data_IF_579662190424
#
_entry.id   IF_579662190424
#
_cell.length_a   1.000
_cell.length_b   1.000
_cell.length_c   1.000
_cell.angle_alpha   90.00
_cell.angle_beta   90.00
_cell.angle_gamma   90.00
#
_symmetry.space_group_name_H-M   'P 1'
#
loop_
_entity.id
_entity.type
_entity.pdbx_description
1 polymer ?
#
# COMPACT_ATOMS: atom_id res chain seq x y z
N UNK A 1 24.55 11.25 24.31
CA UNK A 1 25.30 12.22 23.00
C UNK A 1 23.88 11.18 21.94
N UNK A 2 22.53 11.84 21.83
CA UNK A 2 21.40 11.09 20.62
C UNK A 2 21.92 11.18 19.24
N UNK A 3 21.96 10.42 19.05
CA UNK A 3 22.78 9.92 17.97
C UNK A 3 20.56 9.88 16.87
N UNK A 4 20.28 11.36 16.11
CA UNK A 4 19.41 11.49 16.13
C UNK A 4 19.00 10.52 14.61
N UNK A 5 18.78 8.82 14.54
CA UNK A 5 18.35 8.40 13.47
C UNK A 5 17.51 8.53 11.96
N UNK A 6 17.20 8.94 11.45
CA UNK A 6 16.51 9.22 10.38
C UNK A 6 16.16 8.55 9.23
N UNK A 7 14.74 8.55 9.64
CA UNK A 7 13.95 7.54 8.84
C UNK A 7 13.64 7.86 7.27
N UNK A 8 13.61 7.28 6.31
CA UNK A 8 13.74 7.80 4.99
C UNK A 8 12.79 7.17 4.11
N UNK A 9 12.17 7.62 2.75
CA UNK A 9 11.46 6.96 1.78
C UNK A 9 12.53 7.49 0.46
N UNK A 10 12.55 6.79 -0.33
CA UNK A 10 13.95 7.07 -1.74
C UNK A 10 12.36 7.59 -2.69
N UNK A 11 12.65 8.44 -3.65
CA UNK A 11 12.00 8.75 -4.40
C UNK A 11 12.58 8.37 -5.65
N UNK A 12 12.02 8.16 -6.84
CA UNK A 12 12.85 7.76 -8.23
C UNK A 12 11.55 8.62 -9.28
N UNK A 13 12.16 9.27 -10.09
CA UNK A 13 11.36 9.81 -11.08
C UNK A 13 12.72 9.40 -12.70
N UNK A 14 11.48 9.06 -13.49
CA UNK A 14 12.12 8.69 -15.15
C UNK A 14 11.59 9.82 -16.12
N UNK A 15 12.59 10.74 -16.30
CA UNK A 15 12.99 11.82 -17.43
C UNK A 15 13.60 11.23 -18.45
N UNK A 16 12.83 10.61 -19.81
CA UNK A 16 13.52 10.77 -20.87
C UNK A 16 15.23 9.69 -20.95
N UNK A 17 15.45 9.06 -20.20
CA UNK A 17 16.66 8.65 -19.48
C UNK A 17 17.35 8.63 -18.25
N UNK A 18 17.02 9.78 -17.79
CA UNK A 18 17.89 9.89 -16.64
C UNK A 18 17.13 9.48 -15.08
N UNK A 19 17.23 8.75 -14.36
CA UNK A 19 16.79 8.71 -12.97
C UNK A 19 17.16 9.35 -12.00
N UNK A 20 16.47 10.54 -11.54
CA UNK A 20 16.90 10.99 -10.37
C UNK A 20 16.09 10.79 -9.21
N UNK A 21 16.93 10.33 -8.10
CA UNK A 21 16.35 10.23 -6.67
C UNK A 21 16.54 11.04 -5.89
N UNK A 22 15.22 11.71 -4.88
CA UNK A 22 15.16 12.39 -3.59
C UNK A 22 14.98 11.38 -2.93
N UNK A 23 15.46 11.57 -1.61
CA UNK A 23 15.43 11.17 -0.62
C UNK A 23 14.10 12.02 0.56
N UNK A 24 12.97 11.47 0.91
CA UNK A 24 11.97 11.97 2.00
C UNK A 24 11.98 11.48 3.24
N UNK A 25 12.21 12.60 4.21
CA UNK A 25 12.27 12.28 5.71
C UNK A 25 11.08 13.44 6.61
N UNK A 26 10.76 12.52 7.45
CA UNK A 26 9.55 13.32 8.33
C UNK A 26 10.93 14.51 8.75
N UNK A 27 10.15 15.48 9.38
CA UNK A 27 10.75 16.88 9.88
C UNK A 27 10.96 16.54 11.16
N UNK A 28 10.17 15.48 11.68
CA UNK A 28 10.25 15.11 13.16
C UNK A 28 10.39 13.52 13.73
N UNK A 29 11.36 13.22 12.66
CA UNK A 29 11.25 11.46 12.58
C UNK A 29 11.75 11.16 13.82
N UNK A 30 11.39 10.28 15.12
CA UNK A 30 11.98 9.83 15.95
C UNK A 30 12.65 8.15 15.93
N UNK A 31 12.90 7.79 16.75
CA UNK A 31 13.80 6.25 16.76
C UNK A 31 12.95 5.32 16.64
N UNK A 32 12.63 4.51 16.03
CA UNK A 32 11.60 3.24 15.82
C UNK A 32 10.18 3.97 15.33
N UNK A 33 10.19 4.99 14.91
CA UNK A 33 8.72 5.54 14.47
C UNK A 33 8.09 5.01 12.95
N UNK A 34 9.14 3.65 12.31
CA UNK A 34 8.75 3.11 11.20
C UNK A 34 7.91 4.30 10.15
N UNK A 35 8.63 5.24 9.71
CA UNK A 35 8.67 6.30 8.65
C UNK A 35 8.49 5.41 7.18
N UNK A 36 7.52 5.37 6.59
CA UNK A 36 7.92 4.42 5.25
C UNK A 36 7.37 3.07 5.51
N UNK A 37 6.66 2.42 7.00
CA UNK A 37 5.68 1.18 6.86
C UNK A 37 4.95 1.14 5.62
N UNK A 38 4.41 2.01 5.58
CA UNK A 38 3.21 2.23 3.90
C UNK A 38 3.51 3.27 3.16
N UNK A 39 3.81 3.43 1.99
CA UNK A 39 3.67 4.28 0.97
C UNK A 39 2.66 4.35 -0.17
N UNK A 40 2.54 5.33 -0.66
CA UNK A 40 1.13 5.37 -1.41
C UNK A 40 1.45 6.39 -2.79
N UNK A 41 2.18 6.73 -3.75
CA UNK A 41 2.31 7.63 -4.94
C UNK A 41 1.17 7.60 -5.84
N UNK A 42 0.81 9.32 -5.86
CA UNK A 42 -0.32 9.34 -6.89
C UNK A 42 -0.09 11.18 -7.37
N UNK A 43 0.58 10.77 -9.00
CA UNK A 43 0.74 12.23 -9.46
C UNK A 43 1.39 12.86 -8.57
N UNK A 44 1.22 13.88 -8.13
CA UNK A 44 2.36 14.89 -7.48
C UNK A 44 2.06 15.10 -6.01
N UNK A 45 1.42 13.36 -5.47
CA UNK A 45 1.31 13.56 -4.02
C UNK A 45 1.71 12.00 -3.22
N UNK A 46 2.43 12.39 -2.28
CA UNK A 46 3.02 11.08 -2.27
C UNK A 46 2.28 10.93 -0.41
N UNK A 47 1.73 9.65 0.12
CA UNK A 47 1.26 9.35 1.57
C UNK A 47 2.66 8.36 1.99
N UNK A 48 2.79 8.69 3.49
CA UNK A 48 3.73 7.59 4.31
C UNK A 48 3.31 7.77 5.69
N UNK A 49 3.27 6.27 5.64
CA UNK A 49 2.74 6.14 7.12
C UNK A 49 4.01 5.77 8.12
N UNK A 50 3.54 6.13 9.21
CA UNK A 50 4.71 5.68 10.16
C UNK A 50 4.03 5.63 11.76
N UNK A 51 3.80 4.13 11.72
CA UNK A 51 2.52 3.50 12.54
C UNK A 51 3.50 3.49 14.11
N UNK A 52 4.50 3.37 14.39
CA UNK A 52 5.02 3.70 15.51
C UNK A 52 5.36 5.09 15.87
N UNK A 53 5.11 6.36 15.35
CA UNK A 53 5.28 7.33 15.69
C UNK A 53 5.13 7.43 17.17
N UNK A 54 5.34 8.09 17.88
CA UNK A 54 5.11 8.58 19.48
C UNK A 54 4.51 10.14 19.68
N UNK A 55 3.05 10.23 19.25
CA UNK A 55 2.59 11.34 19.30
C UNK A 55 2.68 12.09 20.30
N UNK A 56 3.39 12.73 21.13
CA UNK A 56 3.27 13.79 22.39
C UNK A 56 4.15 13.02 23.79
N UNK A 57 4.49 13.83 24.32
CA UNK A 57 4.98 13.24 26.24
C UNK A 57 3.68 11.76 26.47
N UNK A 58 4.39 10.86 26.89
CA UNK A 58 4.19 9.31 27.16
C UNK A 58 3.48 8.68 26.06
N UNK A 59 3.48 9.04 24.63
CA UNK A 59 2.37 8.24 24.01
C UNK A 59 2.87 7.14 23.41
N UNK A 60 2.74 5.97 23.40
CA UNK A 60 3.24 4.80 22.68
C UNK A 60 2.73 4.16 21.62
N UNK A 61 3.59 4.00 20.43
CA UNK A 61 3.03 3.50 19.13
C UNK A 61 1.68 3.91 18.73
N UNK A 62 1.21 5.53 18.79
CA UNK A 62 0.05 6.06 18.34
C UNK A 62 -0.58 5.97 16.96
N UNK A 63 1.20 6.50 15.81
CA UNK A 63 1.32 6.57 15.01
C UNK A 63 0.89 7.68 14.13
N UNK A 64 1.39 7.77 13.48
CA UNK A 64 1.27 9.09 12.16
C UNK A 64 1.66 8.90 10.98
N UNK A 65 0.64 9.73 10.22
CA UNK A 65 1.11 9.56 8.64
C UNK A 65 2.04 10.85 8.05
N UNK A 66 2.07 11.18 7.00
CA UNK A 66 3.14 12.44 6.17
C UNK A 66 2.01 12.67 4.88
N UNK A 67 1.85 13.74 4.39
CA UNK A 67 1.77 14.35 3.12
C UNK A 67 2.62 15.03 2.80
N UNK A 68 3.52 14.52 1.23
CA UNK A 68 4.05 15.41 0.58
C UNK A 68 3.32 15.45 -1.22
N UNK A 69 3.62 16.92 -1.06
CA UNK A 69 3.36 17.39 -2.37
C UNK A 69 4.29 17.77 -3.14
N UNK A 70 4.67 17.81 -4.50
CA UNK A 70 5.25 18.01 -5.58
C UNK A 70 5.32 19.82 -6.31
N UNK A 71 6.13 20.50 -5.91
CA UNK A 71 6.30 22.02 -5.93
C UNK A 71 6.53 21.99 -7.70
N UNK A 72 5.92 23.32 -8.23
CA UNK A 72 6.60 23.65 -9.24
C UNK A 72 7.86 23.58 -9.76
N UNK A 73 8.44 23.64 -8.87
CA UNK A 73 10.22 23.49 -8.84
C UNK A 73 10.57 21.91 -9.24
N UNK A 74 9.26 20.98 -9.13
CA UNK A 74 9.75 19.58 -9.32
C UNK A 74 10.47 18.68 -8.17
N UNK A 75 10.20 19.50 -6.61
CA UNK A 75 11.22 19.36 -5.41
C UNK A 75 9.81 18.51 -4.49
N UNK A 76 9.97 17.76 -3.94
CA UNK A 76 8.89 17.06 -2.98
C UNK A 76 9.38 18.12 -1.25
N UNK A 77 7.77 18.60 -0.95
CA UNK A 77 7.80 18.91 -0.01
C UNK A 77 7.00 18.60 1.10
N UNK A 78 6.89 18.32 2.62
CA UNK A 78 6.37 17.61 3.28
C UNK A 78 5.07 18.58 3.68
N UNK A 79 3.89 18.51 3.08
CA UNK A 79 2.60 19.38 3.10
C UNK A 79 2.44 19.58 4.90
N UNK A 80 2.18 18.46 5.23
CA UNK A 80 1.86 18.39 6.59
C UNK A 80 2.17 17.31 7.22
N UNK A 81 1.80 16.67 8.38
CA UNK A 81 1.75 15.57 9.28
C UNK A 81 0.27 15.55 9.63
N UNK A 82 -0.03 14.25 9.67
CA UNK A 82 -1.61 13.62 9.80
C UNK A 82 -1.92 12.98 10.80
N UNK A 83 -2.24 12.77 11.95
CA UNK A 83 -2.62 12.11 13.17
C UNK A 83 -3.95 11.32 13.33
N UNK A 84 -4.34 10.82 14.02
CA UNK A 84 -5.83 10.32 14.36
C UNK A 84 -6.77 11.52 15.03
N UNK A 85 -6.00 12.16 15.79
CA UNK A 85 -6.60 13.30 16.66
C UNK A 85 -7.18 14.30 15.67
N UNK A 86 -6.63 14.93 14.46
CA UNK A 86 -7.21 15.40 13.55
C UNK A 86 -8.36 15.64 12.70
N UNK A 87 -9.08 14.11 12.77
CA UNK A 87 -9.36 13.23 12.14
C UNK A 87 -10.81 13.28 13.13
N UNK A 88 -10.92 14.06 14.46
CA UNK A 88 -12.19 14.24 15.19
C UNK A 88 -12.76 15.58 15.16
N UNK A 89 -13.83 15.77 14.64
CA UNK A 89 -14.06 17.10 13.89
C UNK A 89 -14.61 17.84 15.25
N UNK A 90 -14.97 17.72 16.72
CA UNK A 90 -15.16 18.32 17.76
C UNK A 90 -14.44 18.10 19.14
N UNK A 91 -13.48 17.20 19.24
CA UNK A 91 -12.85 17.10 20.51
C UNK A 91 -11.45 16.39 19.92
N UNK A 92 -9.97 16.80 20.18
CA UNK A 92 -9.19 16.59 19.81
C UNK A 92 -8.24 15.62 20.43
N UNK A 93 -9.12 14.90 21.44
CA UNK A 93 -8.06 14.18 22.84
C UNK A 93 -8.50 12.96 23.31
N UNK A 94 -9.71 12.57 22.42
CA UNK A 94 -10.55 11.22 22.75
C UNK A 94 -10.27 9.91 21.71
N UNK A 95 -9.79 10.27 20.67
CA UNK A 95 -9.67 9.54 19.36
C UNK A 95 -8.12 8.57 19.48
N UNK A 96 -7.33 9.15 20.24
CA UNK A 96 -6.01 8.30 19.75
C UNK A 96 -5.51 7.75 21.13
N UNK A 97 -5.73 6.06 21.10
CA UNK A 97 -5.44 4.93 22.00
C UNK A 97 -3.51 4.77 21.90
N UNK A 98 -3.05 4.59 22.44
CA UNK A 98 -1.86 4.10 22.40
C UNK A 98 -1.80 2.43 21.74
N UNK A 99 -1.10 2.19 20.57
CA UNK A 99 -0.48 1.27 20.18
C UNK A 99 -2.09 1.12 19.10
N UNK A 100 -2.88 2.39 18.36
CA UNK A 100 -3.59 2.34 17.45
C UNK A 100 -2.90 1.63 16.16
N UNK A 101 -1.70 2.10 15.84
CA UNK A 101 -0.88 2.35 14.92
C UNK A 101 -1.62 2.91 13.92
N UNK A 102 -2.23 4.31 13.55
CA UNK A 102 -2.49 4.45 12.49
C UNK A 102 -1.65 5.24 11.84
N UNK A 103 -1.59 5.37 10.49
CA UNK A 103 -0.73 5.05 9.23
C UNK A 103 -0.12 3.69 9.11
N UNK A 104 -1.28 2.30 9.59
CA UNK A 104 -0.23 1.38 9.05
C UNK A 104 0.10 0.75 7.89
N UNK A 105 -1.44 1.46 6.96
CA UNK A 105 -1.19 1.23 5.39
C UNK A 105 -1.89 2.79 5.33
N UNK A 106 -1.27 3.03 4.03
CA UNK A 106 -1.82 4.21 3.03
C UNK A 106 -1.97 3.93 1.81
N UNK A 107 -3.60 4.92 1.76
CA UNK A 107 -3.71 4.89 0.13
C UNK A 107 -3.76 6.66 -0.40
N UNK A 108 -3.64 6.89 -1.66
CA UNK A 108 -3.70 8.60 -1.91
C UNK A 108 -4.16 8.84 -3.11
N UNK A 109 -5.00 9.38 -3.35
CA UNK A 109 -4.99 10.18 -4.79
C UNK A 109 -4.95 11.81 -4.86
N UNK A 110 -4.27 11.72 -5.80
CA UNK A 110 -3.90 13.46 -5.77
C UNK A 110 -4.52 13.93 -7.41
N UNK A 111 -5.00 15.20 -7.91
CA UNK A 111 -4.86 15.98 -8.82
C UNK A 111 -3.42 16.78 -9.21
N UNK A 112 -2.97 16.72 -9.92
CA UNK A 112 -1.30 17.16 -10.30
C UNK A 112 -1.30 18.67 -10.15
N UNK A 113 -1.93 19.44 -10.62
CA UNK A 113 -2.32 20.72 -10.34
C UNK A 113 -1.52 21.36 -8.74
N UNK A 114 -0.75 22.56 -8.67
CA UNK A 114 -0.71 23.43 -7.55
C UNK A 114 -1.90 23.73 -6.83
N UNK A 115 -1.82 23.45 -5.37
CA UNK A 115 -3.33 23.62 -4.69
C UNK A 115 -4.58 22.64 -4.98
N UNK A 116 -4.00 21.58 -5.81
CA UNK A 116 -4.94 20.36 -6.17
C UNK A 116 -5.50 19.66 -4.67
N UNK A 117 -6.83 18.98 -5.25
CA UNK A 117 -7.17 18.28 -4.49
C UNK A 117 -6.45 16.58 -4.21
N UNK A 118 -6.64 16.12 -2.98
CA UNK A 118 -6.07 14.98 -2.71
C UNK A 118 -7.49 14.32 -1.73
N UNK A 119 -7.44 12.84 -2.08
CA UNK A 119 -8.10 12.02 -1.22
C UNK A 119 -7.05 10.98 -0.51
N UNK A 120 -6.76 11.16 0.81
CA UNK A 120 -6.10 10.55 1.65
C UNK A 120 -6.40 9.47 2.83
N UNK A 121 -6.05 7.82 2.47
CA UNK A 121 -6.91 7.05 2.88
C UNK A 121 -5.71 6.61 4.20
N UNK A 122 -6.58 6.17 5.61
CA UNK A 122 -5.16 5.71 6.94
C UNK A 122 -6.13 4.07 7.68
N UNK A 123 -5.26 3.19 7.34
CA UNK A 123 -5.58 2.05 8.21
C UNK A 123 -5.08 2.11 10.21
N UNK A 124 -5.90 1.92 10.79
CA UNK A 124 -5.56 2.08 12.30
C UNK A 124 -6.07 0.62 12.91
N UNK A 125 -5.35 -0.44 12.26
CA UNK A 125 -5.23 -2.14 12.39
C UNK A 125 -5.86 -2.29 13.97
N UNK A 126 -4.88 -1.70 14.87
CA UNK A 126 -5.20 -1.89 16.46
C UNK A 126 -5.92 -0.76 16.92
N UNK A 127 -7.05 0.17 16.25
CA UNK A 127 -7.71 0.87 17.34
C UNK A 127 -8.84 0.09 17.83
N UNK A 128 -9.33 0.49 18.96
CA UNK A 128 -10.17 -0.04 20.15
C UNK A 128 -11.48 0.13 20.39
N UNK A 129 -12.04 0.73 19.22
CA UNK A 129 -13.15 1.52 18.80
C UNK A 129 -14.40 0.09 19.80
N UNK A 130 -14.56 -0.58 18.70
CA UNK A 130 -15.26 -1.82 18.62
C UNK A 130 -15.07 -3.23 19.16
N UNK A 131 -13.90 -3.19 20.00
CA UNK A 131 -13.01 -4.02 20.81
C UNK A 131 -11.58 -4.47 20.76
N UNK A 132 -11.23 -4.37 21.42
CA UNK A 132 -9.45 -4.69 21.09
C UNK A 132 -8.56 -5.24 20.18
N UNK A 133 -8.11 -3.98 19.22
CA UNK A 133 -7.79 -4.39 18.10
C UNK A 133 -8.80 -4.73 17.14
N UNK A 134 -10.01 -4.10 17.62
CA UNK A 134 -11.09 -4.35 16.41
C UNK A 134 -10.96 -3.50 14.61
N UNK A 135 -10.24 -2.81 14.96
CA UNK A 135 -9.13 -1.34 13.78
C UNK A 135 -10.17 -0.26 13.55
N UNK A 136 -9.49 0.37 12.57
CA UNK A 136 -10.43 1.76 12.24
C UNK A 136 -9.97 2.02 11.24
N UNK A 137 -10.63 2.46 10.02
CA UNK A 137 -10.12 3.84 9.02
C UNK A 137 -10.54 5.28 8.70
N UNK A 138 -9.81 6.10 8.73
CA UNK A 138 -10.02 7.09 8.52
C UNK A 138 -9.01 7.75 7.24
N UNK A 139 -10.26 8.50 6.61
CA UNK A 139 -10.47 9.13 5.38
C UNK A 139 -10.58 10.67 5.51
N UNK A 140 -9.74 11.89 4.87
CA UNK A 140 -9.75 12.67 4.61
C UNK A 140 -9.28 13.30 2.82
N UNK A 141 -10.30 14.30 2.94
CA UNK A 141 -10.19 14.89 1.83
C UNK A 141 -9.78 16.44 1.84
N UNK A 142 -8.37 16.72 1.19
CA UNK A 142 -7.62 17.80 1.48
C UNK A 142 -8.37 18.79 0.23
N UNK A 143 -8.56 20.26 -0.04
CA UNK A 143 -8.71 21.01 -0.97
C UNK A 143 -7.52 22.11 -0.73
N UNK A 144 -6.59 22.39 -1.60
CA UNK A 144 -5.43 22.78 -1.57
C UNK A 144 -4.72 23.47 -0.32
N UNK A 145 -3.49 24.29 -0.30
CA UNK A 145 -2.93 24.38 0.80
C UNK A 145 -3.17 25.05 2.45
N UNK A 146 -4.51 25.50 1.74
CA UNK A 146 -5.16 25.61 3.12
C UNK A 146 -6.49 25.40 3.93
N UNK A 147 -5.93 23.45 4.06
CA UNK A 147 -6.74 22.56 4.82
C UNK A 147 -8.14 22.79 5.24
N UNK A 148 -8.84 23.32 4.56
CA UNK A 148 -10.34 23.27 4.75
C UNK A 148 -10.56 21.64 4.30
N UNK A 149 -10.27 20.67 5.14
CA UNK A 149 -9.84 19.26 4.80
C UNK A 149 -11.34 18.49 5.81
N UNK A 150 -11.82 17.81 5.47
CA UNK A 150 -13.34 16.55 5.87
C UNK A 150 -13.04 16.18 5.92
N UNK A 151 -12.71 15.20 7.28
CA UNK A 151 -12.32 13.91 7.62
C UNK A 151 -13.37 13.51 8.18
N UNK A 152 -13.20 11.90 7.97
CA UNK A 152 -14.36 10.68 8.49
C UNK A 152 -13.08 9.84 8.77
N UNK A 153 -13.89 9.40 10.36
CA UNK A 153 -13.89 7.57 10.72
C UNK A 153 -14.40 6.66 10.57
N UNK A 154 -14.33 5.62 10.28
CA UNK A 154 -15.34 4.13 9.60
C UNK A 154 -14.36 3.19 10.49
N UNK A 155 -15.79 2.73 11.03
CA UNK A 155 -15.49 1.59 11.72
C UNK A 155 -16.38 0.73 11.45
N UNK A 156 -15.93 -0.62 10.46
CA UNK A 156 -17.57 -1.87 10.71
C UNK A 156 -18.32 -1.80 11.64
N UNK A 157 -19.39 -1.94 11.25
CA UNK A 157 -20.85 -1.77 12.03
C UNK A 157 -20.78 -3.75 13.07
N UNK A 158 -20.25 -4.69 12.60
CA UNK A 158 -20.52 -5.84 12.99
C UNK A 158 -18.52 -6.16 13.69
N UNK A 159 -17.78 -5.23 13.50
CA UNK A 159 -16.07 -5.61 14.12
C UNK A 159 -16.55 -5.79 15.63
N UNK A 160 -15.31 -6.73 15.52
CA UNK A 160 -15.06 -7.28 16.98
C UNK A 160 -13.46 -7.12 17.47
N UNK A 161 -13.31 -7.88 18.78
CA UNK A 161 -11.99 -7.76 19.10
C UNK A 161 -11.36 -8.85 17.94
N UNK A 162 -10.09 -7.98 17.65
CA UNK A 162 -8.93 -9.10 17.32
C UNK A 162 -9.03 -8.99 15.49
N UNK A 163 -10.03 -8.49 15.15
CA UNK A 163 -10.39 -8.51 13.45
C UNK A 163 -9.36 -7.16 12.58
N UNK A 164 -8.80 -6.98 12.76
CA UNK A 164 -7.73 -5.79 12.65
C UNK A 164 -8.63 -5.22 11.38
N UNK A 165 -9.50 -4.34 11.31
CA UNK A 165 -10.08 -4.08 9.99
C UNK A 165 -9.35 -2.77 9.83
N UNK A 166 -8.98 -2.21 8.60
CA UNK A 166 -7.87 -1.23 8.08
C UNK A 166 -6.25 -1.70 8.16
N UNK A 167 -6.04 -3.33 7.70
CA UNK A 167 -4.75 -3.52 7.86
C UNK A 167 -4.13 -3.61 6.63
N UNK A 168 -4.81 -3.64 5.17
CA UNK A 168 -4.88 -3.12 4.43
C UNK A 168 -6.36 -2.02 3.57
N UNK A 169 -5.49 -0.84 2.95
CA UNK A 169 -6.45 0.37 2.57
C UNK A 169 -6.68 0.10 1.05
N UNK A 170 -7.40 0.60 -0.22
CA UNK A 170 -7.23 0.77 -1.22
C UNK A 170 -8.34 2.01 -1.63
N UNK A 171 -8.23 2.48 -2.57
CA UNK A 171 -8.89 4.39 -2.88
C UNK A 171 -9.16 3.25 -4.46
N UNK A 172 -10.28 2.35 -4.86
CA UNK A 172 -11.13 2.84 -6.00
C UNK A 172 -11.54 4.15 -6.72
N UNK A 173 -10.76 5.35 -7.28
CA UNK A 173 -11.39 6.36 -7.89
C UNK A 173 -12.94 6.21 -8.79
N UNK A 174 -12.31 5.31 -9.44
CA UNK A 174 -13.32 5.28 -10.41
C UNK A 174 -14.68 4.95 -10.49
N UNK A 175 -14.84 4.49 -9.29
CA UNK A 175 -16.21 4.46 -8.14
C UNK A 175 -16.71 5.25 -7.20
N UNK A 176 -15.40 5.95 -6.49
CA UNK A 176 -15.26 6.81 -5.12
C UNK A 176 -15.37 5.81 -4.26
N UNK A 177 -15.11 4.76 -4.34
CA UNK A 177 -14.96 3.58 -3.56
C UNK A 177 -13.62 3.19 -2.74
N UNK A 178 -14.14 3.10 -1.21
CA UNK A 178 -12.64 2.42 -0.66
C UNK A 178 -13.01 1.13 -0.36
N UNK A 179 -11.63 0.13 -0.23
CA UNK A 179 -11.85 -1.10 -0.31
C UNK A 179 -11.01 -1.27 1.29
N UNK A 180 -11.27 -2.32 1.56
CA UNK A 180 -10.22 -2.04 3.41
C UNK A 180 -10.53 -3.58 4.07
N UNK A 181 -9.19 -4.00 3.96
CA UNK A 181 -8.74 -5.55 4.92
C UNK A 181 -9.03 -5.81 5.88
N UNK A 182 -9.77 -6.73 6.67
CA UNK A 182 -9.78 -7.10 7.64
C UNK A 182 -9.52 -8.85 8.07
N UNK A 183 -8.45 -8.62 7.76
CA UNK A 183 -7.50 -10.23 7.61
C UNK A 183 -7.78 -10.98 8.62
N UNK A 184 -8.46 -10.71 9.89
CA UNK A 184 -8.52 -11.46 11.07
C UNK A 184 -9.86 -11.89 11.22
N UNK A 185 -10.73 -11.40 10.75
CA UNK A 185 -12.27 -11.25 10.40
C UNK A 185 -12.59 -12.71 10.85
N UNK A 186 -13.23 -13.54 11.54
CA UNK A 186 -14.33 -14.55 11.84
C UNK A 186 -15.28 -15.03 11.23
N UNK A 187 -15.82 -14.20 10.48
CA UNK A 187 -16.94 -14.81 9.73
C UNK A 187 -17.44 -16.49 8.79
N UNK A 188 -16.19 -16.85 8.39
CA UNK A 188 -15.98 -18.18 8.16
C UNK A 188 -15.20 -19.04 8.65
N UNK A 189 -14.48 -18.93 9.86
CA UNK A 189 -13.69 -19.49 10.76
C UNK A 189 -12.61 -18.21 11.28
N UNK A 190 -12.35 -18.93 12.52
CA UNK A 190 -11.30 -18.34 12.91
C UNK A 190 -10.06 -17.39 12.00
N UNK A 191 -9.64 -16.37 11.92
CA UNK A 191 -8.71 -15.85 11.69
C UNK A 191 -8.99 -15.68 9.79
N UNK A 192 -10.37 -16.15 8.96
CA UNK A 192 -10.59 -16.51 8.00
C UNK A 192 -10.43 -14.93 7.05
N UNK A 193 -10.95 -13.80 7.38
CA UNK A 193 -10.86 -12.61 6.70
C UNK A 193 -11.92 -11.95 6.19
N UNK A 194 -12.17 -11.10 5.92
CA UNK A 194 -12.80 -10.25 5.28
C UNK A 194 -12.53 -9.11 4.49
N UNK A 195 -13.29 -8.62 3.84
CA UNK A 195 -13.41 -6.98 2.98
C UNK A 195 -14.48 -6.32 3.08
N UNK A 196 -14.20 -5.25 3.01
CA UNK A 196 -15.18 -4.20 3.33
C UNK A 196 -15.13 -2.91 2.18
N UNK A 197 -15.94 -2.62 1.34
CA UNK A 197 -16.41 -1.62 0.73
C UNK A 197 -17.37 -0.65 1.30
N UNK A 198 -17.00 0.61 1.30
CA UNK A 198 -17.57 1.78 1.04
C UNK A 198 -17.91 2.80 0.14
N UNK A 199 -18.67 3.34 0.03
CA UNK A 199 -18.69 4.11 -1.34
C UNK A 199 -18.56 5.74 -0.82
N UNK A 200 -18.42 6.43 -1.62
CA UNK A 200 -18.40 7.90 -1.00
C UNK A 200 -19.30 8.16 -1.42
N UNK A 201 -20.50 8.85 -0.97
CA UNK A 201 -21.45 9.80 -1.46
C UNK A 201 -21.39 10.96 -1.09
N UNK A 202 -21.28 12.22 -2.38
CA UNK A 202 -21.27 13.35 -2.24
C UNK A 202 -22.41 14.61 -2.10
N UNK A 203 -23.38 14.93 -1.01
CA UNK A 203 -24.34 15.44 -1.37
C UNK A 203 -23.78 16.65 -0.44
N UNK A 204 -25.16 17.10 0.33
CA UNK A 204 -24.92 18.37 1.34
C UNK A 204 -24.03 17.93 2.61
N UNK A 205 -23.80 16.01 2.95
CA UNK A 205 -22.76 16.29 3.39
C UNK A 205 -22.20 14.79 2.85
N UNK A 206 -20.71 14.43 2.93
CA UNK A 206 -19.89 13.32 2.64
C UNK A 206 -20.55 12.40 3.74
N UNK A 207 -20.87 11.14 3.06
CA UNK A 207 -20.93 9.39 4.00
C UNK A 207 -20.78 9.09 2.99
N UNK A 208 -20.37 7.50 3.84
CA UNK A 208 -19.78 6.22 3.12
C UNK A 208 -20.25 5.10 3.95
N UNK A 209 -21.68 4.72 3.16
CA UNK A 209 -22.40 3.96 3.42
C UNK A 209 -21.66 2.34 3.58
N UNK A 210 -21.77 1.55 3.56
CA UNK A 210 -21.12 -0.01 3.39
C UNK A 210 -21.63 -0.78 2.35
N UNK A 211 -21.30 -0.74 1.04
CA UNK A 211 -21.61 -1.34 -0.41
C UNK A 211 -22.15 -2.86 0.06
N UNK A 212 -20.69 -3.65 0.48
CA UNK A 212 -20.60 -4.86 0.54
C UNK A 212 -19.45 -5.17 1.19
N UNK A 213 -19.71 -6.35 1.93
CA UNK A 213 -18.77 -7.07 2.92
C UNK A 213 -18.47 -8.41 1.85
N UNK A 214 -17.19 -8.51 1.40
CA UNK A 214 -16.48 -9.60 0.55
C UNK A 214 -16.23 -10.47 1.70
N UNK A 215 -16.54 -11.80 1.39
CA UNK A 215 -15.92 -12.86 1.89
C UNK A 215 -15.12 -14.07 1.15
N UNK A 216 -14.04 -14.74 1.15
CA UNK A 216 -13.93 -15.94 0.11
C UNK A 216 -14.98 -16.87 0.23
N UNK A 217 -15.10 -17.51 -1.34
CA UNK A 217 -16.62 -18.36 -1.24
C UNK A 217 -15.89 -19.96 -0.68
N UNK A 218 -14.55 -19.91 -0.57
CA UNK A 218 -14.20 -21.30 -0.14
C UNK A 218 -13.16 -21.17 1.65
N UNK A 219 -13.52 -19.90 1.84
CA UNK A 219 -12.59 -19.36 3.08
C UNK A 219 -12.64 -20.91 4.25
N UNK A 220 -11.46 -20.67 4.85
CA UNK A 220 -11.26 -21.40 5.94
C UNK A 220 -10.83 -20.47 6.81
N UNK A 221 -10.19 -21.30 8.20
CA UNK A 221 -9.84 -20.32 8.91
C UNK A 221 -8.19 -20.52 8.88
N UNK A 222 -7.96 -19.19 9.18
CA UNK A 222 -6.34 -18.52 8.88
C UNK A 222 -6.06 -18.60 7.68
N UNK A 223 -6.70 -18.42 7.20
CA UNK A 223 -6.76 -17.85 5.14
C UNK A 223 -6.53 -16.91 5.18
N UNK A 224 -7.04 -15.97 5.72
CA UNK A 224 -6.36 -14.24 6.15
C UNK A 224 -6.97 -13.61 4.69
N UNK A 225 -8.07 -13.85 4.29
CA UNK A 225 -8.63 -13.03 3.29
C UNK A 225 -9.06 -11.58 3.24
N UNK A 226 -8.20 -10.89 2.76
CA UNK A 226 -8.24 -9.40 2.72
C UNK A 226 -6.52 -8.81 3.97
N UNK A 227 -5.55 -9.63 3.69
CA UNK A 227 -4.49 -9.31 4.07
C UNK A 227 -3.45 -8.54 3.20
N UNK A 228 -3.70 -8.26 1.77
CA UNK A 228 -3.21 -6.96 1.31
C UNK A 228 -5.14 -6.83 0.27
N UNK A 229 -5.21 -5.51 -0.49
CA UNK A 229 -6.75 -5.29 -1.05
C UNK A 229 -5.68 -4.26 -2.22
N UNK A 230 -6.33 -4.27 -3.21
CA UNK A 230 -6.07 -3.19 -4.22
C UNK A 230 -7.43 -3.03 -5.18
N UNK A 231 -8.08 -2.16 -6.05
CA UNK A 231 -9.05 -1.63 -7.01
C UNK A 231 -9.00 -1.31 -8.11
N UNK A 232 -9.54 -1.10 -8.70
CA UNK A 232 -8.74 -0.69 -10.13
C UNK A 232 -10.23 -0.87 -10.93
N UNK A 233 -11.17 0.40 -11.04
CA UNK A 233 -12.39 0.26 -12.06
C UNK A 233 -13.01 -0.70 -12.15
N UNK A 234 -13.86 -1.72 -12.58
CA UNK A 234 -14.78 -2.62 -12.00
C UNK A 234 -13.92 -3.59 -11.21
N UNK A 235 -12.93 -4.17 -10.75
CA UNK A 235 -12.10 -5.06 -10.38
C UNK A 235 -11.81 -4.52 -8.95
N UNK A 236 -11.76 -5.46 -8.01
CA UNK A 236 -11.26 -5.54 -6.96
C UNK A 236 -10.50 -6.82 -6.66
N UNK A 237 -9.13 -6.74 -6.36
CA UNK A 237 -7.86 -8.11 -5.96
C UNK A 237 -8.04 -8.13 -4.20
N UNK A 238 -7.59 -9.73 -4.04
CA UNK A 238 -7.64 -9.76 -2.41
C UNK A 238 -6.54 -10.57 -2.20
N UNK A 239 -5.90 -10.44 -1.50
CA UNK A 239 -4.93 -11.35 -1.38
C UNK A 239 -5.42 -12.29 -0.12
N UNK A 240 -5.01 -14.07 0.10
CA UNK A 240 -4.99 -15.03 0.85
C UNK A 240 -3.99 -15.16 1.13
N UNK A 241 -2.71 -15.42 1.96
CA UNK A 241 -1.35 -15.42 1.83
C UNK A 241 -1.16 -16.91 2.08
N UNK A 242 -1.96 -17.04 3.39
CA UNK A 242 -2.34 -18.77 4.04
C UNK A 242 -3.48 -19.80 3.73
N UNK A 243 -3.94 -19.11 2.45
CA UNK A 243 -4.87 -20.27 1.87
C UNK A 243 -4.36 -21.65 1.25
N UNK A 244 -4.91 -22.69 2.03
CA UNK A 244 -4.31 -23.91 2.22
C UNK A 244 -5.13 -25.05 0.98
N UNK A 245 -5.70 -24.32 0.03
CA UNK A 245 -6.32 -25.02 -0.92
C UNK A 245 -5.52 -25.71 -1.85
N UNK A 246 -3.73 -25.38 -2.39
CA UNK A 246 -2.99 -25.96 -3.26
C UNK A 246 -1.94 -26.56 -2.30
N UNK A 247 -1.51 -26.59 -0.88
CA UNK A 247 -0.89 -27.00 -0.20
C UNK A 247 -0.79 -25.71 0.92
N UNK A 248 0.46 -26.56 2.09
CA UNK A 248 -0.21 -25.66 3.14
C UNK A 248 0.85 -24.04 2.78
N UNK A 249 -0.20 -22.91 2.93
CA UNK A 249 0.06 -21.44 3.06
C UNK A 249 0.86 -21.34 1.25
N UNK A 250 0.44 -21.95 0.54
CA UNK A 250 0.40 -21.97 -0.80
C UNK A 250 -0.46 -20.35 -1.70
N UNK A 251 -0.91 -19.66 -0.44
CA UNK A 251 -1.81 -18.51 -0.84
C UNK A 251 -2.69 -18.86 -1.93
N UNK A 252 -3.65 -17.76 -1.94
CA UNK A 252 -4.15 -17.60 -3.24
C UNK A 252 -4.42 -15.83 -3.54
N UNK A 253 -5.44 -15.94 -4.57
CA UNK A 253 -5.74 -14.15 -4.98
C UNK A 253 -7.38 -14.04 -5.51
N UNK A 254 -8.10 -13.55 -4.86
CA UNK A 254 -9.35 -13.41 -5.48
C UNK A 254 -9.66 -12.26 -5.99
N UNK A 255 -10.31 -12.50 -7.39
CA UNK A 255 -10.47 -11.37 -8.28
C UNK A 255 -11.95 -11.70 -8.01
N UNK A 256 -12.78 -9.53 -7.40
CA UNK A 256 -14.25 -9.24 -7.65
C UNK A 256 -14.46 -8.83 -8.86
N UNK A 257 -15.46 -9.07 -9.16
CA UNK A 257 -15.71 -7.82 -9.97
C UNK A 257 -17.37 -7.24 -10.26
N UNK A 258 -17.57 -5.75 -10.54
CA UNK A 258 -18.90 -5.74 -10.96
C UNK A 258 -19.24 -5.31 -12.52
N UNK A 259 -20.53 -5.45 -12.99
CA UNK A 259 -20.87 -5.17 -14.12
C UNK A 259 -21.18 -3.83 -14.56
N UNK A 260 -21.08 -2.78 -13.49
CA UNK A 260 -21.28 -1.44 -13.67
C UNK A 260 -20.92 -0.56 -12.27
N UNK A 261 -20.65 0.48 -12.14
CA UNK A 261 -20.25 1.25 -10.78
C UNK A 261 -21.39 1.26 -9.97
N UNK A 262 -22.80 0.63 -10.07
CA UNK A 262 -24.00 0.90 -9.18
C UNK A 262 -24.51 -0.97 -9.13
N UNK A 263 -23.82 -1.91 -9.61
CA UNK A 263 -23.96 -3.32 -9.56
C UNK A 263 -22.84 -3.94 -8.15
N UNK A 264 -23.65 -4.83 -7.83
CA UNK A 264 -22.90 -5.40 -6.36
C UNK A 264 -22.27 -5.70 -7.03
N UNK A 265 -20.64 -5.96 -6.39
CA UNK A 265 -19.80 -6.77 -6.36
C UNK A 265 -19.64 -8.30 -6.27
N UNK A 266 -19.41 -9.26 -6.89
CA UNK A 266 -19.66 -10.65 -7.15
C UNK A 266 -18.18 -11.04 -7.33
N UNK A 267 -17.60 -12.42 -6.59
CA UNK A 267 -16.81 -13.33 -7.35
C UNK A 267 -16.75 -13.45 -8.65
N UNK A 268 -15.59 -13.41 -8.97
CA UNK A 268 -15.25 -13.59 -10.63
C UNK A 268 -14.17 -14.63 -10.84
N UNK A 269 -13.24 -14.58 -10.05
CA UNK A 269 -11.87 -15.51 -10.03
C UNK A 269 -11.04 -15.84 -8.72
N UNK A 270 -11.05 -16.94 -9.10
CA UNK A 270 -9.79 -17.48 -8.09
C UNK A 270 -7.99 -17.41 -8.68
N UNK A 271 -7.29 -16.89 -8.20
CA UNK A 271 -6.01 -17.20 -8.97
C UNK A 271 -5.42 -17.90 -7.81
N UNK A 272 -4.45 -18.57 -8.48
CA UNK A 272 -3.68 -19.48 -7.42
C UNK A 272 -2.17 -19.89 -8.45
N UNK A 273 -1.18 -19.84 -7.76
CA UNK A 273 0.44 -20.90 -8.30
C UNK A 273 0.42 -22.37 -8.66
N UNK A 274 1.30 -22.05 -9.06
CA UNK A 274 1.57 -24.14 -9.36
C UNK A 274 2.22 -24.41 -7.90
N UNK A 275 3.02 -23.69 -7.16
CA UNK A 275 4.20 -23.58 -5.89
C UNK A 275 2.98 -23.82 -5.10
N UNK A 276 3.44 -24.92 -4.14
CA UNK A 276 2.50 -25.51 -2.64
C UNK A 276 2.73 -24.97 -1.67
N UNK A 277 3.46 -23.70 -1.32
CA UNK A 277 4.22 -23.20 -0.24
C UNK A 277 4.48 -21.52 -0.73
N UNK A 278 3.92 -20.87 -1.26
CA UNK A 278 4.35 -19.23 -2.00
C UNK A 278 4.04 -18.75 -1.03
N UNK A 279 2.95 -18.38 -0.44
CA UNK A 279 2.11 -17.16 0.32
C UNK A 279 1.52 -16.22 -0.41
N UNK A 280 1.20 -16.96 -2.04
CA UNK A 280 0.74 -15.83 -2.95
C UNK A 280 -0.44 -15.50 -2.35
N UNK A 281 -0.48 -13.81 -2.66
CA UNK A 281 -1.31 -12.68 -2.42
C UNK A 281 -0.86 -11.88 -1.02
N UNK A 282 0.73 -12.14 -0.64
CA UNK A 282 1.11 -11.54 0.30
C UNK A 282 0.77 -10.02 0.46
N UNK A 283 1.06 -9.48 -1.24
CA UNK A 283 0.89 -8.06 -1.57
C UNK A 283 0.48 -8.47 -2.88
N UNK A 284 -0.75 -7.53 -3.06
CA UNK A 284 -1.30 -7.63 -4.62
C UNK A 284 -1.98 -6.36 -4.86
N UNK A 285 -1.51 -5.86 -6.36
CA UNK A 285 -2.21 -4.44 -7.50
C UNK A 285 -2.77 -4.50 -8.66
N UNK A 286 -3.57 -4.02 -8.97
CA UNK A 286 -3.89 -4.43 -10.16
C UNK A 286 -4.26 -2.82 -10.93
N UNK A 287 -3.63 -2.87 -12.31
CA UNK A 287 -4.16 -1.67 -13.14
C UNK A 287 -4.25 -2.83 -14.19
N UNK A 288 -5.27 -1.59 -14.66
CA UNK A 288 -5.85 -1.60 -16.62
C UNK A 288 -6.07 -3.70 -16.66
N UNK A 289 -5.22 -4.14 -17.29
CA UNK A 289 -5.09 -5.63 -17.61
C UNK A 289 -4.32 -6.18 -17.01
N UNK A 290 -3.43 -6.02 -15.54
CA UNK A 290 -2.18 -6.21 -15.23
C UNK A 290 -2.84 -6.72 -13.82
N UNK A 291 -2.96 -7.89 -13.02
CA UNK A 291 -2.45 -8.40 -11.87
C UNK A 291 -1.21 -8.81 -11.64
N UNK A 292 -0.47 -8.51 -10.36
CA UNK A 292 0.61 -8.83 -9.29
C UNK A 292 0.18 -9.03 -8.45
N UNK A 293 0.97 -10.33 -8.04
CA UNK A 293 0.69 -10.67 -6.87
C UNK A 293 2.10 -11.18 -6.22
N UNK A 294 2.54 -10.76 -5.08
CA UNK A 294 3.62 -11.11 -4.38
C UNK A 294 3.39 -12.61 -3.94
N UNK A 295 4.72 -13.10 -3.12
CA UNK A 295 5.00 -14.79 -3.00
C UNK A 295 6.16 -14.67 -2.42
N UNK A 296 6.12 -14.27 -1.51
CA UNK A 296 7.60 -14.16 -1.26
C UNK A 296 8.38 -15.16 0.01
N UNK A 297 7.15 -16.31 0.00
CA UNK A 297 8.02 -17.43 0.64
C UNK A 297 8.12 -18.51 -0.31
N UNK A 298 8.21 -18.34 -1.72
CA UNK A 298 8.85 -19.02 -2.67
C UNK A 298 9.82 -19.43 -2.97
N UNK A 299 10.34 -20.69 -3.31
CA UNK A 299 11.66 -20.73 -3.02
C UNK A 299 12.23 -21.73 -4.13
N UNK A 300 12.11 -21.54 -5.54
CA UNK A 300 12.85 -21.58 -6.60
C UNK A 300 14.26 -20.91 -6.78
N UNK A 301 14.46 -20.10 -5.93
CA UNK A 301 16.10 -19.50 -6.20
C UNK A 301 16.84 -19.74 -5.02
N UNK A 302 15.48 -20.60 -3.90
CA UNK A 302 16.30 -20.99 -2.49
C UNK A 302 15.52 -20.88 -1.58
N UNK A 303 15.49 -21.19 -0.29
CA UNK A 303 14.36 -21.04 0.74
C UNK A 303 13.79 -19.62 0.94
N UNK A 304 12.48 -19.77 0.96
CA UNK A 304 11.75 -17.80 0.88
C UNK A 304 12.40 -16.69 0.28
N UNK A 305 13.09 -16.89 -1.12
CA UNK A 305 13.85 -16.47 -2.08
C UNK A 305 13.05 -15.23 -2.52
N UNK A 306 11.75 -15.73 -2.49
CA UNK A 306 10.47 -14.94 -3.29
C UNK A 306 10.57 -15.08 -4.77
N UNK A 307 9.05 -14.95 -4.87
CA UNK A 307 8.49 -14.63 -6.15
C UNK A 307 7.49 -13.42 -6.43
N UNK A 308 7.03 -13.07 -7.60
CA UNK A 308 5.88 -12.45 -7.99
C UNK A 308 5.17 -12.64 -9.11
N UNK A 309 4.07 -13.09 -9.02
CA UNK A 309 3.50 -13.27 -10.31
C UNK A 309 2.58 -12.82 -10.84
N UNK A 310 2.60 -12.63 -11.89
CA UNK A 310 1.55 -11.20 -12.93
C UNK A 310 0.82 -12.24 -13.97
N UNK A 311 -0.43 -11.67 -13.71
CA UNK A 311 -1.93 -12.46 -14.57
C UNK A 311 -2.22 -11.28 -15.17
N UNK A 312 -2.65 -11.82 -17.00
CA UNK A 312 -3.28 -10.29 -17.78
C UNK A 312 -4.46 -11.17 -17.82
N UNK A 313 -5.67 -9.86 -18.10
CA UNK A 313 -6.95 -10.05 -18.42
C UNK A 313 -7.24 -10.58 -19.85
N UNK A 314 -7.47 -11.68 -20.22
CA UNK A 314 -7.28 -12.28 -21.71
C UNK A 314 -8.89 -12.64 -21.88
N UNK A 315 -9.80 -12.17 -23.07
CA UNK A 315 -11.05 -12.81 -23.06
C UNK A 315 -11.97 -12.89 -22.36
N UNK A 316 -11.77 -11.71 -21.28
CA UNK A 316 -12.55 -11.91 -19.72
C UNK A 316 -12.07 -13.11 -18.88
N UNK A 317 -10.81 -13.60 -18.51
CA UNK A 317 -10.07 -14.18 -17.75
C UNK A 317 -8.60 -13.84 -17.62
N UNK A 318 -8.36 -13.87 -16.60
CA UNK A 318 -7.11 -13.83 -15.72
C UNK A 318 -6.26 -14.81 -15.77
N UNK A 319 -5.18 -14.38 -17.01
CA UNK A 319 -4.43 -15.97 -16.82
C UNK A 319 -2.71 -15.43 -16.53
N UNK A 320 -2.23 -16.37 -15.63
CA UNK A 320 -0.62 -16.03 -15.57
C UNK A 320 0.04 -16.13 -16.78
N UNK A 321 0.87 -15.11 -16.86
CA UNK A 321 1.72 -14.75 -17.79
C UNK A 321 3.26 -14.85 -17.27
N UNK A 322 3.72 -14.30 -15.99
CA UNK A 322 5.01 -14.56 -15.60
C UNK A 322 4.77 -14.88 -14.45
N UNK A 323 5.96 -15.79 -14.09
CA UNK A 323 6.20 -15.41 -12.79
C UNK A 323 8.14 -14.70 -12.80
N UNK A 324 7.93 -13.54 -12.17
CA UNK A 324 9.11 -12.76 -11.90
C UNK A 324 9.79 -13.32 -10.73
N UNK A 325 11.10 -13.20 -10.55
CA UNK A 325 12.72 -13.45 -9.99
C UNK A 325 13.28 -12.76 -10.24
N UNK A 326 13.73 -12.14 -8.81
CA UNK A 326 15.49 -11.55 -8.78
C UNK A 326 16.42 -12.49 -9.47
N UNK A 327 16.74 -11.33 -10.50
CA UNK A 327 18.22 -12.22 -11.08
C UNK A 327 19.03 -12.50 -10.30
N UNK A 328 19.28 -12.03 -9.13
CA UNK A 328 20.59 -11.93 -8.10
C UNK A 328 19.66 -12.72 -6.81
N UNK A 329 18.17 -13.79 -6.49
CA UNK A 329 18.09 -14.31 -5.50
C UNK A 329 19.06 -15.00 -4.99
N UNK A 330 18.91 -15.24 -3.42
CA UNK A 330 19.28 -16.04 -2.70
C UNK A 330 18.00 -15.96 -1.61
N UNK A 331 18.24 -17.30 -0.65
CA UNK A 331 17.61 -17.78 0.09
C UNK A 331 17.39 -16.91 1.07
N UNK A 332 16.17 -16.73 1.48
CA UNK A 332 16.02 -15.51 2.51
C UNK A 332 15.16 -13.87 2.12
N UNK A 333 15.56 -13.73 0.82
CA UNK A 333 15.60 -12.46 0.61
C UNK A 333 14.08 -11.63 0.33
N UNK A 334 12.92 -12.59 0.41
CA UNK A 334 11.87 -12.22 0.58
C UNK A 334 10.89 -11.52 -0.51
N UNK A 335 11.63 -11.30 -1.83
CA UNK A 335 11.54 -10.92 -3.10
C UNK A 335 10.25 -10.87 -3.34
N UNK A 336 9.43 -10.16 -3.53
CA UNK A 336 7.74 -10.19 -3.81
C UNK A 336 6.68 -9.84 -2.51
N UNK A 337 7.64 -9.51 -1.66
CA UNK A 337 7.20 -8.76 0.11
C UNK A 337 6.15 -7.65 -0.23
N UNK A 338 6.93 -7.03 -1.48
CA UNK A 338 5.64 -5.50 -1.72
C UNK A 338 5.67 -5.49 -3.02
N UNK A 339 4.88 -5.28 -3.70
CA UNK A 339 4.44 -5.14 -5.15
C UNK A 339 3.11 -4.43 -5.64
N UNK A 340 4.05 -3.51 -6.49
CA UNK A 340 2.83 -2.16 -7.28
C UNK A 340 2.88 -2.51 -8.42
N UNK A 341 2.03 -2.31 -9.78
CA UNK A 341 1.76 -1.75 -11.15
C UNK A 341 1.05 -0.78 -11.10
N UNK A 342 1.79 -0.09 -11.92
CA UNK A 342 0.56 0.93 -12.59
C UNK A 342 0.75 0.99 -14.44
N UNK A 343 0.24 0.90 -15.15
CA UNK A 343 0.23 0.85 -16.87
C UNK A 343 1.32 -0.10 -17.44
N UNK A 344 1.91 0.01 -17.90
CA UNK A 344 3.35 -0.71 -18.62
C UNK A 344 4.58 -1.09 -17.27
N UNK A 345 4.61 -0.71 -15.99
CA UNK A 345 5.48 -1.15 -14.94
C UNK A 345 5.35 -1.43 -13.57
N UNK A 346 5.85 -2.47 -13.35
CA UNK A 346 6.10 -3.32 -11.83
C UNK A 346 7.13 -3.00 -11.37
N UNK A 347 6.88 -2.59 -9.91
CA UNK A 347 7.86 -2.26 -8.83
C UNK A 347 8.06 -3.78 -8.08
N UNK A 348 8.66 -4.60 -7.61
CA UNK A 348 9.01 -5.18 -6.48
C UNK A 348 10.00 -5.03 -5.38
N UNK A 349 9.80 -5.20 -4.41
CA UNK A 349 10.40 -5.13 -3.08
C UNK A 349 10.94 -6.68 -2.95
N UNK A 350 12.44 -6.27 -2.21
CA UNK A 350 12.69 -7.86 -1.59
C UNK A 350 13.60 -7.59 -0.18
N UNK A 351 13.03 -6.70 0.90
CA UNK A 351 13.22 -6.08 1.87
C UNK A 351 14.47 -6.91 2.68
N UNK A 352 14.92 -8.22 2.91
CA UNK A 352 15.70 -8.61 3.34
C UNK A 352 16.82 -9.29 2.63
N UNK A 353 16.94 -8.56 1.13
CA UNK A 353 18.09 -8.63 0.19
C UNK A 353 19.16 -8.02 1.35
N UNK A 354 20.47 -8.66 0.94
CA UNK A 354 22.06 -8.43 1.88
C UNK A 354 21.57 -7.97 3.09
N UNK A 355 21.40 -8.92 4.01
CA UNK A 355 21.52 -8.81 5.12
C UNK A 355 20.43 -7.76 6.07
N UNK A 356 19.00 -7.67 4.84
CA UNK A 356 17.98 -6.68 5.18
C UNK A 356 18.69 -4.99 5.12
N UNK A 357 19.36 -4.96 4.23
CA UNK A 357 19.32 -3.89 3.65
C UNK A 357 18.46 -3.11 2.78
N UNK A 358 17.96 -4.27 1.84
CA UNK A 358 16.64 -4.51 0.75
C UNK A 358 17.16 -4.28 -0.60
N UNK A 359 16.49 -4.34 -1.47
CA UNK A 359 16.54 -4.00 -3.06
C UNK A 359 14.85 -3.80 -3.20
N UNK A 360 15.20 -3.13 -4.44
CA UNK A 360 13.92 -3.02 -5.14
C UNK A 360 13.94 -3.56 -6.84
N UNK A 361 12.95 -4.18 -7.23
CA UNK A 361 13.16 -3.93 -8.84
C UNK A 361 12.52 -3.30 -9.60
N UNK A 362 12.93 -3.26 -11.07
CA UNK A 362 11.35 -2.80 -12.01
C UNK A 362 11.37 -3.52 -13.12
N UNK A 363 10.32 -3.77 -13.36
CA UNK A 363 10.25 -4.45 -14.67
C UNK A 363 9.15 -3.42 -15.49
N UNK A 364 9.58 -3.40 -16.69
CA UNK A 364 8.46 -3.21 -18.04
C UNK A 364 8.16 -3.91 -18.75
N UNK A 365 7.12 -3.64 -19.46
CA UNK A 365 6.31 -4.10 -20.13
C UNK A 365 6.58 -4.04 -21.61
N UNK A 366 7.23 -5.10 -22.36
CA UNK A 366 7.72 -5.03 -23.81
C UNK A 366 6.49 -4.72 -24.82
N UNK A 367 6.82 -3.64 -25.49
CA UNK A 367 5.39 -3.53 -26.22
C UNK A 367 5.28 -4.72 -27.55
N UNK A 368 6.21 -4.97 -27.35
CA UNK A 368 6.41 -6.29 -28.60
C UNK A 368 6.14 -7.79 -28.55
N UNK A 369 6.19 -8.22 -27.13
CA UNK A 369 5.90 -9.39 -26.93
C UNK A 369 4.98 -9.76 -25.52
N UNK A 370 4.26 -8.69 -25.00
CA UNK A 370 3.81 -9.06 -23.63
C UNK A 370 4.57 -9.19 -22.08
N UNK A 371 6.16 -9.54 -22.51
CA UNK A 371 6.85 -10.03 -21.55
C UNK A 371 7.47 -8.64 -20.54
N UNK A 372 7.46 -9.35 -19.25
CA UNK A 372 8.19 -8.00 -18.42
C UNK A 372 9.15 -8.59 -18.44
N UNK A 373 10.29 -7.39 -18.92
CA UNK A 373 11.87 -7.62 -18.98
C UNK A 373 12.21 -6.65 -17.43
N UNK A 374 12.95 -7.34 -16.79
CA UNK A 374 13.40 -6.22 -15.69
C UNK A 374 14.54 -5.21 -16.50
N UNK A 375 14.38 -3.86 -16.03
CA UNK A 375 14.60 -2.05 -16.39
C UNK A 375 15.74 -2.21 -15.81
N UNK A 376 15.66 -1.89 -14.43
CA UNK A 376 16.44 -1.59 -13.34
C UNK A 376 15.97 -2.17 -11.96
N UNK A 377 17.28 -2.27 -11.07
CA UNK A 377 17.19 -2.22 -9.62
C UNK A 377 18.11 -1.63 -9.02
N UNK A 378 17.40 -1.22 -7.60
CA UNK A 378 18.00 -0.13 -6.60
C UNK A 378 18.46 -0.70 -5.54
N UNK A 379 19.03 -0.78 -5.33
CA UNK A 379 19.91 -1.20 -3.83
C UNK A 379 19.85 -0.14 -3.09
N UNK A 380 19.59 -0.40 -1.34
CA UNK A 380 20.40 0.91 -0.57
C UNK A 380 21.81 0.38 -0.06
N UNK A 381 22.65 1.02 -1.24
CA UNK A 381 23.93 1.13 -0.92
C UNK A 381 24.44 1.79 0.73
N UNK A 382 24.24 2.33 1.10
CA UNK A 382 24.41 3.13 2.19
C UNK A 382 23.99 3.01 3.46
N UNK A 383 22.86 1.77 3.07
CA UNK A 383 22.10 1.35 4.14
C UNK A 383 22.48 0.63 5.68
N UNK A 384 22.31 0.47 6.35
CA UNK A 384 22.30 -0.46 7.67
C UNK A 384 21.66 -1.98 7.23
N UNK A 385 22.60 -3.07 7.90
CA UNK A 385 21.18 -4.10 8.14
C UNK A 385 20.12 -3.95 8.73
N UNK A 386 19.24 -4.30 8.17
CA UNK A 386 17.62 -4.33 8.66
C UNK A 386 16.94 -3.13 7.99
N UNK A 387 17.75 -2.64 7.66
CA UNK A 387 17.02 -1.25 6.82
C UNK A 387 15.92 -1.44 6.02
N UNK A 388 15.47 -2.22 5.65
CA UNK A 388 14.61 -3.02 4.92
C UNK A 388 13.92 -2.67 3.91
N UNK A 389 14.60 -1.86 3.19
CA UNK A 389 14.11 -0.90 1.68
C UNK A 389 13.68 -1.72 0.74
N UNK A 390 12.39 -1.30 0.33
CA UNK A 390 11.67 -2.44 -0.47
C UNK A 390 10.24 -3.00 0.19
N UNK A 391 10.15 -2.44 1.81
CA UNK A 391 9.45 -3.11 2.37
C UNK A 391 8.05 -2.90 2.03
N UNK A 392 7.64 -1.30 1.46
CA UNK A 392 6.30 -1.44 0.79
C UNK A 392 7.72 -0.42 -0.51
N UNK A 393 6.33 -0.71 -1.70
CA UNK A 393 6.47 -0.22 -2.94
C UNK A 393 4.81 1.24 -3.07
N UNK A 394 5.71 2.03 -4.19
CA UNK A 394 4.62 2.27 -4.89
C UNK A 394 4.62 3.02 -6.06
N UNK A 395 4.35 2.68 -7.39
CA UNK A 395 4.31 3.62 -8.81
C UNK A 395 3.12 4.18 -9.07
N UNK A 396 3.37 5.16 -9.78
CA UNK A 396 2.33 6.29 -10.58
C UNK A 396 2.69 6.61 -11.68
N UNK A 397 1.88 7.27 -12.34
CA UNK A 397 2.26 8.36 -13.36
C UNK A 397 2.68 9.38 -12.73
N UNK A 398 3.61 10.42 -13.38
CA UNK A 398 3.97 11.47 -12.90
C UNK A 398 3.30 12.58 -14.12
N UNK A 399 2.13 13.05 -14.04
CA UNK A 399 1.28 14.10 -14.80
C UNK A 399 1.73 15.51 -14.63
N UNK A 400 2.47 16.22 -15.57
CA UNK A 400 2.60 17.55 -15.54
C UNK A 400 1.63 18.98 -15.72
N UNK A 401 0.90 19.15 -15.73
CA UNK A 401 0.38 20.72 -16.01
C UNK A 401 0.82 21.78 -16.56
N UNK A 402 1.02 21.63 -18.14
CA UNK A 402 1.92 22.91 -18.72
C UNK A 402 0.35 23.58 -19.18
N UNK A 403 0.56 24.62 -18.81
CA UNK A 403 -0.34 26.11 -19.58
C UNK A 403 -2.13 25.29 -19.44
N UNK A 404 -2.57 24.46 -18.78
CA UNK A 404 -4.04 23.30 -18.78
C UNK A 404 -3.76 22.56 -19.62
N UNK A 405 -2.68 22.12 -20.19
CA UNK A 405 -2.76 20.77 -20.67
C UNK A 405 -1.70 19.68 -20.21
N UNK A 406 -2.62 18.34 -20.07
CA UNK A 406 -2.03 17.62 -19.21
C UNK A 406 -0.61 16.87 -20.10
N UNK A 407 0.65 16.97 -19.77
CA UNK A 407 1.31 16.06 -20.35
C UNK A 407 2.09 15.00 -19.29
N UNK A 408 1.90 14.12 -20.07
CA UNK A 408 2.91 12.40 -18.84
C UNK A 408 4.16 12.65 -19.21
N UNK A 409 4.85 12.65 -17.64
CA UNK A 409 6.19 12.81 -18.03
C UNK A 409 6.62 11.99 -18.04
N UNK A 410 6.34 10.77 -17.46
CA UNK A 410 6.81 9.41 -16.92
C UNK A 410 6.39 8.76 -15.98
N UNK A 411 7.27 7.70 -15.37
CA UNK A 411 6.84 7.06 -13.71
C UNK A 411 7.70 7.62 -13.10
N UNK A 412 6.86 7.99 -11.63
CA UNK A 412 7.17 7.94 -10.25
C UNK A 412 7.15 6.98 -9.47
N UNK A 413 8.03 6.07 -8.82
CA UNK A 413 8.21 5.31 -7.96
C UNK A 413 8.41 5.85 -6.58
N UNK A 414 8.14 5.39 -5.50
CA UNK A 414 7.96 5.20 -4.02
C UNK A 414 8.80 3.94 -3.62
N UNK A 415 9.50 4.18 -2.80
CA UNK A 415 9.91 2.80 -2.01
C UNK A 415 11.05 3.01 -0.84
N UNK A 416 10.50 2.42 0.00
CA UNK A 416 10.80 2.78 1.90
C UNK A 416 11.84 1.91 2.22
N UNK A 417 11.90 3.33 3.10
CA UNK A 417 13.04 2.28 4.45
C UNK A 417 12.82 2.91 5.49
N UNK A 418 11.94 1.96 6.14
CA UNK A 418 11.15 1.97 7.47
C UNK A 418 12.47 2.17 9.19
N UNK A 419 13.53 1.33 8.67
CA UNK A 419 14.42 1.05 9.88
C UNK A 419 15.78 1.71 9.35
N UNK A 420 15.65 3.17 8.27
CA UNK A 420 17.10 3.86 8.41
C UNK A 420 17.70 3.74 9.99
N UNK A 421 18.53 3.42 10.07
CA UNK A 421 19.92 3.65 10.88
C UNK A 421 20.76 4.49 10.92
N UNK A 422 20.74 4.77 9.23
CA UNK A 422 22.31 5.58 9.29
C UNK A 422 22.03 7.45 9.78
N UNK A 423 23.07 7.64 10.65
CA UNK A 423 23.10 9.26 11.44
C UNK A 423 22.91 10.33 9.76
N UNK A 424 22.60 11.12 10.25
CA UNK A 424 22.36 12.14 9.30
C UNK A 424 23.31 12.64 9.80
N UNK A 425 24.71 12.95 9.15
CA UNK A 425 25.51 14.08 8.61
C UNK A 425 24.83 15.24 8.47
N UNK A 426 24.38 16.26 9.26
CA UNK A 426 24.58 17.17 8.78
C UNK A 426 25.70 18.03 7.88
N UNK A 427 25.55 18.10 6.95
CA UNK A 427 26.76 18.94 6.13
C UNK A 427 26.31 20.65 6.48
N UNK A 428 27.03 20.61 7.40
CA UNK A 428 27.07 22.39 6.92
C UNK A 428 27.18 23.51 6.01
#
# INVERSE_FOLDING_TARGET
MNVLKTLSVIFFSFFSHDLFAEIIRASDAGYMDEFGASVAISNNVIAVGAPKDNVGYNSIDHGSAYLYTKNSLGSWTQAGTRYAKFFSGTNVLEDISPYDKFGYDVDVWGTPADGGFSIELYGSPYNDDNGSNSGSVYFKISQGINDLATSFKVNPSDGSSGDIFGFSVSLNMHGFEIVIGSPNDDDQGIDSGSVYVYESVFGDSVTFPLRSKLTANDGASIDRFGYDVDAWDDYIVVGAPNNDQRGSNAGAVYVYKRSNGLSPWVFYQKLTSNDLTSGLGVSVSISDDVIVAGAYYDDEDGESAGAAYVFHLENGVWVQKSKLLADDGLAGDNFGRSVDVFGGTIIVGSPEKNDGRGKTYIYSRSTNSDQWIKTYSINNNNGSANDNFGKSVSVSILAIDLNGEIEFDGYAIAASIPEDDTPSYNSG
#
